data_IF_642790948121
#
_entry.id   IF_642790948121
#
_cell.length_a   1.000
_cell.length_b   1.000
_cell.length_c   1.000
_cell.angle_alpha   90.00
_cell.angle_beta   90.00
_cell.angle_gamma   90.00
#
_symmetry.space_group_name_H-M   'P 1'
#
loop_
_entity.id
_entity.type
_entity.pdbx_description
1 polymer ?
#
# COMPACT_ATOMS: atom_id res chain seq x y z
N UNK A 1 0.87 10.45 -11.33
CA UNK A 1 0.70 10.79 -10.16
C UNK A 1 0.91 12.30 -10.76
N UNK A 2 0.73 12.98 -10.03
CA UNK A 2 0.45 14.30 -9.99
C UNK A 2 0.95 14.61 -8.61
N UNK A 3 2.24 15.76 -8.57
CA UNK A 3 3.21 15.99 -7.05
C UNK A 3 2.90 17.73 -7.10
N UNK A 4 1.99 17.88 -5.82
CA UNK A 4 1.59 19.34 -5.19
C UNK A 4 2.20 19.69 -4.23
N UNK A 5 2.85 20.85 -4.37
CA UNK A 5 3.53 21.11 -3.40
C UNK A 5 2.83 21.74 -2.28
N UNK A 6 2.06 21.32 -1.30
CA UNK A 6 1.60 22.00 0.20
C UNK A 6 1.92 23.23 0.67
N UNK A 7 1.66 23.83 1.47
CA UNK A 7 1.52 24.71 2.18
C UNK A 7 3.32 24.96 3.12
N UNK A 8 3.59 23.87 2.91
CA UNK A 8 5.06 23.62 3.68
C UNK A 8 6.41 23.71 2.38
N UNK A 9 5.99 23.65 1.81
CA UNK A 9 6.58 23.44 -0.23
C UNK A 9 7.33 21.73 0.35
N UNK A 10 6.78 20.98 0.81
CA UNK A 10 6.33 20.09 0.84
C UNK A 10 5.71 19.08 -0.67
N UNK A 11 6.90 18.49 -1.88
CA UNK A 11 5.85 17.87 -2.81
C UNK A 11 4.81 16.37 -2.24
N UNK A 12 4.21 16.78 -2.05
CA UNK A 12 2.94 15.96 -1.86
C UNK A 12 2.38 14.69 -3.43
N UNK A 13 3.22 13.47 -3.32
CA UNK A 13 2.32 13.07 -4.21
C UNK A 13 0.75 12.88 -4.21
N UNK A 14 -0.09 13.52 -4.59
CA UNK A 14 -1.34 13.72 -4.99
C UNK A 14 -2.20 13.10 -6.32
N UNK A 15 -3.20 12.11 -5.82
CA UNK A 15 -3.69 11.35 -6.66
C UNK A 15 -4.68 12.26 -7.33
N UNK A 16 -4.96 12.47 -8.75
CA UNK A 16 -5.78 13.57 -8.90
C UNK A 16 -7.93 12.98 -8.73
N UNK A 17 -8.27 13.27 -7.77
CA UNK A 17 -9.82 12.97 -7.51
C UNK A 17 -10.95 12.71 -8.81
N UNK A 18 -10.75 11.43 -9.56
CA UNK A 18 -11.50 11.07 -10.14
C UNK A 18 -12.80 10.38 -9.98
N UNK A 19 -13.34 10.99 -9.04
CA UNK A 19 -14.60 10.50 -8.11
C UNK A 19 -14.88 10.13 -7.03
N UNK A 20 -15.72 9.77 -5.94
CA UNK A 20 -16.17 9.61 -4.66
C UNK A 20 -15.34 8.24 -4.07
N UNK A 21 -15.32 8.03 -3.06
CA UNK A 21 -14.61 6.98 -2.59
C UNK A 21 -14.92 6.35 -1.14
N UNK A 22 -15.69 5.36 -0.54
CA UNK A 22 -16.32 4.97 0.31
C UNK A 22 -14.76 4.66 1.26
N UNK A 23 -14.70 5.51 2.28
CA UNK A 23 -13.87 4.96 3.31
C UNK A 23 -14.75 4.74 4.73
N UNK A 24 -14.15 3.34 5.26
CA UNK A 24 -14.84 2.93 6.44
C UNK A 24 -14.23 3.34 7.52
N UNK A 25 -14.47 3.80 8.68
CA UNK A 25 -13.43 3.80 9.57
C UNK A 25 -13.51 3.01 10.82
N UNK A 26 -12.59 2.37 10.33
CA UNK A 26 -11.63 1.33 10.99
C UNK A 26 -11.26 1.17 12.37
N UNK A 27 -10.61 2.64 12.69
CA UNK A 27 -9.68 2.72 13.81
C UNK A 27 -10.28 2.34 15.07
N UNK A 28 -11.33 1.93 15.65
CA UNK A 28 -11.63 0.58 16.63
C UNK A 28 -11.81 -0.10 16.52
N UNK A 29 -11.66 -0.99 15.35
CA UNK A 29 -11.48 -2.38 14.98
C UNK A 29 -10.13 -2.39 15.20
N UNK A 30 -9.24 -1.56 14.51
CA UNK A 30 -7.66 -1.82 14.35
C UNK A 30 -6.89 -1.79 15.85
N UNK A 31 -7.62 -0.52 16.92
CA UNK A 31 -7.22 -1.12 18.38
C UNK A 31 -7.80 -2.36 19.15
N UNK A 32 -8.51 -3.00 18.37
CA UNK A 32 -9.40 -3.97 19.22
C UNK A 32 -8.53 -5.52 18.84
N UNK A 33 -8.13 -5.16 17.40
CA UNK A 33 -7.05 -6.70 16.45
C UNK A 33 -5.92 -6.64 16.91
N UNK A 34 -5.41 -7.62 16.72
CA UNK A 34 -4.16 -8.20 17.55
C UNK A 34 -3.34 -7.85 16.34
N UNK A 35 -2.20 -7.02 16.08
CA UNK A 35 -1.14 -6.25 15.09
C UNK A 35 -0.25 -8.09 14.99
N UNK A 36 -0.32 -8.54 13.14
CA UNK A 36 0.26 -9.25 12.79
C UNK A 36 1.36 -8.94 12.69
N UNK A 37 2.04 -10.02 13.21
CA UNK A 37 4.00 -9.30 13.24
C UNK A 37 4.55 -10.42 11.77
N UNK A 38 4.04 -10.04 10.68
CA UNK A 38 4.73 -10.72 9.44
C UNK A 38 6.14 -10.24 9.14
N UNK A 39 6.84 -10.67 8.96
CA UNK A 39 8.26 -9.83 8.64
C UNK A 39 7.89 -9.47 7.16
N UNK A 40 8.18 -8.30 7.00
CA UNK A 40 8.08 -7.44 5.69
C UNK A 40 9.53 -7.76 5.10
N UNK A 41 9.48 -8.15 3.96
CA UNK A 41 10.96 -8.36 3.08
C UNK A 41 11.55 -6.93 3.29
N UNK A 42 12.86 -7.22 4.00
CA UNK A 42 13.72 -5.67 4.07
C UNK A 42 14.19 -5.00 2.40
N UNK A 43 13.84 -3.95 2.26
CA UNK A 43 13.82 -3.54 0.79
C UNK A 43 15.12 -4.09 0.19
N UNK A 44 16.30 -3.78 0.94
CA UNK A 44 17.57 -4.06 0.52
C UNK A 44 17.92 -5.59 0.00
N UNK A 45 17.22 -6.34 0.61
CA UNK A 45 17.22 -7.40 0.39
C UNK A 45 16.68 -7.86 -1.44
N UNK A 46 15.56 -7.33 -1.27
CA UNK A 46 14.88 -7.63 -2.76
C UNK A 46 15.63 -6.72 -4.03
N UNK A 47 15.91 -5.90 -3.44
CA UNK A 47 17.18 -4.95 -4.87
C UNK A 47 18.49 -5.90 -4.89
N UNK A 48 19.08 -6.64 -3.86
CA UNK A 48 19.93 -7.43 -4.20
C UNK A 48 19.57 -8.95 -5.32
N UNK A 49 18.40 -9.27 -5.17
CA UNK A 49 17.93 -10.04 -5.66
C UNK A 49 17.60 -9.72 -7.08
N UNK A 50 16.67 -8.36 -6.98
CA UNK A 50 16.80 -7.88 -8.57
C UNK A 50 18.17 -7.64 -9.15
N UNK A 51 19.20 -6.75 -9.27
CA UNK A 51 20.48 -6.35 -9.48
C UNK A 51 20.91 -7.47 -10.15
N UNK A 52 21.24 -7.17 -11.59
CA UNK A 52 22.01 -7.62 -12.36
C UNK A 52 20.91 -8.52 -13.81
N UNK A 53 19.88 -8.48 -13.63
CA UNK A 53 18.53 -8.47 -14.63
C UNK A 53 18.57 -7.61 -16.04
N UNK A 54 18.49 -7.51 -17.07
CA UNK A 54 18.43 -7.17 -18.09
C UNK A 54 16.63 -6.85 -18.34
N UNK A 55 15.98 -7.26 -17.76
CA UNK A 55 14.35 -7.16 -17.70
C UNK A 55 13.66 -7.08 -16.67
N UNK A 56 12.91 -5.89 -16.38
CA UNK A 56 11.84 -6.01 -15.43
C UNK A 56 10.69 -5.70 -15.61
N UNK A 57 9.60 -6.39 -14.85
CA UNK A 57 8.19 -6.46 -14.54
C UNK A 57 7.73 -6.58 -13.43
N UNK A 58 6.79 -5.07 -13.37
CA UNK A 58 6.29 -4.56 -12.09
C UNK A 58 5.08 -5.11 -12.03
N UNK A 59 4.33 -5.85 -11.32
CA UNK A 59 2.55 -5.80 -11.37
C UNK A 59 2.37 -5.16 -10.20
N UNK A 60 0.96 -4.54 -10.30
CA UNK A 60 0.51 -3.35 -8.95
C UNK A 60 -0.39 -4.89 -8.66
N UNK A 61 -0.72 -4.34 -7.22
CA UNK A 61 -1.54 -5.59 -6.39
C UNK A 61 -2.87 -4.50 -6.07
N UNK A 62 -2.71 -3.12 -7.14
CA UNK A 62 -3.91 -2.17 -6.43
C UNK A 62 -4.95 -2.49 -5.96
N UNK A 63 -6.09 -3.70 -5.90
CA UNK A 63 -7.39 -4.26 -5.77
C UNK A 63 -7.00 -5.19 -4.78
N UNK A 64 -5.64 -5.82 -4.37
CA UNK A 64 -5.36 -6.86 -3.81
C UNK A 64 -5.77 -7.35 -2.56
N UNK A 65 -6.42 -6.17 -1.85
CA UNK A 65 -7.19 -6.42 -0.35
C UNK A 65 -8.59 -6.88 -0.87
N UNK A 66 -9.11 -6.38 -2.00
CA UNK A 66 -10.54 -7.12 -2.33
C UNK A 66 -10.72 -8.24 -2.64
N UNK A 67 -9.45 -8.81 -2.72
CA UNK A 67 -9.54 -10.20 -3.59
C UNK A 67 -9.89 -11.64 -2.66
N UNK A 68 -8.40 -10.82 -1.33
CA UNK A 68 -7.95 -12.34 -0.30
C UNK A 68 -9.45 -12.05 0.41
N UNK A 69 -10.06 -13.33 0.76
CA UNK A 69 -11.27 -13.59 1.56
C UNK A 69 -10.82 -13.47 3.38
N UNK A 70 -12.31 -13.06 3.63
CA UNK A 70 -11.98 -12.63 5.30
C UNK A 70 -12.57 -14.17 5.60
N UNK A 71 -11.26 -14.82 6.88
CA UNK A 71 -11.70 -15.79 7.46
C UNK A 71 -13.20 -15.66 8.05
N UNK A 72 -14.24 -16.77 7.94
CA UNK A 72 -15.33 -16.77 7.86
C UNK A 72 -15.35 -16.80 9.80
N UNK A 73 -14.71 -17.05 10.25
CA UNK A 73 -15.03 -16.91 11.77
C UNK A 73 -14.45 -15.78 12.70
N UNK A 74 -14.01 -14.62 11.71
CA UNK A 74 -13.68 -13.51 12.02
C UNK A 74 -15.02 -12.52 11.95
#
# INVERSE_FOLDING_TARGET
>A
MTVVASENNELIPTRLVTGWRVCIDNRKLNDATRKDHFPLLFMDQMLERLAGNEFYCFLDGFSGYFQIPIDPQD
#
